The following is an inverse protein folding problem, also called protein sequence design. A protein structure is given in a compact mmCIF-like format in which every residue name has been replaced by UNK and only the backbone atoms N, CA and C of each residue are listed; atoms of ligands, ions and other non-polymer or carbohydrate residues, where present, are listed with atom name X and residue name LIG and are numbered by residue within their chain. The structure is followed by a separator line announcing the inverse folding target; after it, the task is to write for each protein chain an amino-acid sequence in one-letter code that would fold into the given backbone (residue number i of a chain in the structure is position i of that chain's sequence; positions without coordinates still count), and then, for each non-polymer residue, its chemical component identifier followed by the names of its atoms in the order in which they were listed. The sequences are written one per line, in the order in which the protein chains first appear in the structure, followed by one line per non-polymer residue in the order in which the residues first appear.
data_IF_391812270492
#
_entry.id   IF_391812270492
#
_cell.length_a   1.000
_cell.length_b   1.000
_cell.length_c   1.000
_cell.angle_alpha   90.00
_cell.angle_beta   90.00
_cell.angle_gamma   90.00
#
_symmetry.space_group_name_H-M   'P 1'
#
loop_
_entity.id
_entity.type
_entity.pdbx_description
1 polymer ?
#
# COMPACT_ATOMS: atom_id res chain seq x y z
N UNK A 1 25.57 3.69 17.78
CA UNK A 1 24.51 3.10 17.54
C UNK A 1 23.70 4.38 16.57
N UNK A 2 22.79 4.73 16.15
CA UNK A 2 22.14 5.67 15.48
C UNK A 2 21.00 4.90 15.58
N UNK A 3 19.81 5.64 15.98
CA UNK A 3 18.34 5.59 16.27
C UNK A 3 17.68 6.63 15.89
N UNK A 4 16.57 6.29 14.64
CA UNK A 4 15.77 7.31 14.47
C UNK A 4 14.15 6.72 14.61
N UNK A 5 13.53 8.02 14.89
CA UNK A 5 12.03 7.75 15.45
C UNK A 5 11.47 8.61 15.00
N UNK A 6 10.26 7.91 14.54
CA UNK A 6 8.87 8.59 13.62
C UNK A 6 7.76 8.39 14.66
N UNK A 7 7.15 9.44 14.71
CA UNK A 7 5.49 9.29 15.29
C UNK A 7 4.63 9.20 14.21
N UNK A 8 3.43 7.96 14.18
CA UNK A 8 3.27 7.51 13.33
C UNK A 8 1.43 7.87 13.54
N UNK A 9 0.55 7.93 13.26
CA UNK A 9 -0.75 8.45 13.30
C UNK A 9 -1.52 7.26 13.20
N UNK A 10 -0.87 6.14 12.37
CA UNK A 10 -0.88 4.65 12.56
C UNK A 10 -1.89 4.04 13.48
N UNK A 11 -2.37 2.83 13.34
CA UNK A 11 -2.31 1.86 14.49
C UNK A 11 -1.41 1.11 14.49
N UNK A 12 -0.88 0.42 15.52
CA UNK A 12 0.22 -0.47 15.58
C UNK A 12 0.12 -1.36 14.33
N UNK A 13 1.90 -1.35 13.84
CA UNK A 13 1.94 -2.10 13.27
C UNK A 13 2.39 -3.60 13.79
N UNK A 14 2.04 -4.51 12.79
CA UNK A 14 2.22 -5.76 13.43
C UNK A 14 3.75 -6.69 12.60
N UNK A 15 3.64 -6.62 11.15
CA UNK A 15 4.79 -6.90 10.42
C UNK A 15 5.54 -5.92 9.38
N UNK A 16 6.47 -6.49 9.17
CA UNK A 16 7.58 -5.76 8.74
C UNK A 16 8.55 -6.01 7.39
N UNK A 17 8.92 -5.66 6.47
CA UNK A 17 9.92 -5.78 5.35
C UNK A 17 10.56 -5.01 5.18
N UNK A 18 11.65 -4.94 4.67
CA UNK A 18 12.94 -4.21 4.25
C UNK A 18 12.68 -4.30 2.21
N UNK A 19 12.03 -3.30 1.51
CA UNK A 19 12.01 -4.10 -0.10
C UNK A 19 12.76 -3.65 -0.76
N UNK A 20 14.01 -2.32 -0.34
CA UNK A 20 15.34 -2.04 -1.02
C UNK A 20 16.10 -1.63 0.42
N UNK A 21 17.17 -1.15 0.53
CA UNK A 21 18.03 -0.80 1.77
C UNK A 21 17.67 0.22 2.28
N UNK A 22 16.75 1.54 1.34
CA UNK A 22 16.57 2.58 2.34
C UNK A 22 14.69 2.65 2.57
N UNK A 23 14.48 1.50 2.17
CA UNK A 23 12.54 1.66 1.70
C UNK A 23 12.18 0.13 2.75
N UNK A 24 11.07 0.47 3.68
CA UNK A 24 10.37 -0.70 4.02
C UNK A 24 9.07 -0.31 4.11
N UNK A 25 8.24 -1.75 4.03
CA UNK A 25 6.58 -1.43 3.94
C UNK A 25 6.49 -2.37 5.39
N UNK A 26 5.57 -2.08 6.15
CA UNK A 26 4.82 -2.58 7.32
C UNK A 26 2.98 -2.35 7.36
N UNK A 27 2.62 -3.29 7.93
CA UNK A 27 1.33 -3.33 8.08
C UNK A 27 0.54 -3.88 9.26
N UNK A 28 -0.36 -3.90 9.87
CA UNK A 28 -0.91 -3.82 11.01
C UNK A 28 -2.37 -3.70 10.95
N UNK A 29 -3.02 -3.06 12.50
CA UNK A 29 -4.13 -2.82 13.09
C UNK A 29 -4.97 -2.15 11.85
N UNK A 30 -4.30 -1.46 10.87
CA UNK A 30 -5.56 -0.34 10.19
C UNK A 30 -5.48 -1.36 8.65
N UNK A 31 -5.02 -2.53 8.57
CA UNK A 31 -5.57 -3.51 7.83
C UNK A 31 -5.35 -3.50 6.13
N UNK A 32 -4.41 -2.48 5.47
CA UNK A 32 -3.23 -2.08 4.74
C UNK A 32 -2.00 -1.65 4.98
N UNK A 33 -1.01 -2.18 3.50
CA UNK A 33 0.04 -1.78 3.88
C UNK A 33 0.56 -0.38 3.77
N UNK A 34 1.63 -0.07 4.66
CA UNK A 34 2.55 1.56 4.26
C UNK A 34 3.62 1.57 4.22
N UNK A 35 4.09 2.20 3.13
CA UNK A 35 5.64 2.44 2.85
C UNK A 35 6.71 3.63 4.09
N UNK A 36 7.31 2.74 4.35
CA UNK A 36 8.33 4.13 4.91
C UNK A 36 9.79 4.45 4.34
N UNK A 37 10.53 5.26 4.41
CA UNK A 37 11.93 5.27 3.42
C UNK A 37 12.62 5.98 4.94
N UNK A 38 13.93 5.54 4.57
CA UNK A 38 15.37 6.14 5.50
C UNK A 38 16.16 6.73 4.55
N UNK A 39 16.20 7.72 4.98
CA UNK A 39 17.39 8.90 4.54
C UNK A 39 18.57 8.71 5.05
N UNK A 40 19.68 7.99 4.70
CA UNK A 40 21.02 7.75 5.17
C UNK A 40 21.87 9.43 5.77
N UNK A 41 21.33 10.10 4.45
CA UNK A 41 22.34 11.33 4.92
C UNK A 41 21.64 12.32 6.46
N UNK A 42 20.81 11.96 6.04
CA UNK A 42 19.79 12.66 7.70
C UNK A 42 19.55 12.48 8.39
N UNK A 43 19.46 10.69 8.64
CA UNK A 43 19.24 10.05 9.66
C UNK A 43 17.85 9.98 10.03
N UNK A 44 17.00 9.75 9.04
CA UNK A 44 15.78 10.38 9.39
C UNK A 44 15.05 9.46 8.60
N UNK A 45 13.69 8.52 9.55
CA UNK A 45 12.76 7.66 8.78
C UNK A 45 11.49 8.61 8.56
N UNK A 46 11.06 8.23 7.18
CA UNK A 46 9.66 8.95 6.91
C UNK A 46 8.76 8.30 6.63
N UNK A 47 7.57 8.87 6.79
CA UNK A 47 6.17 7.98 5.87
C UNK A 47 6.18 8.43 4.59
N UNK A 48 5.97 7.03 3.84
CA UNK A 48 5.87 7.27 2.62
C UNK A 48 4.52 7.34 1.60
N UNK A 49 3.38 6.77 2.59
CA UNK A 49 2.02 6.65 2.23
C UNK A 49 1.64 5.17 2.30
N UNK A 50 0.02 5.00 1.88
CA UNK A 50 -0.35 3.86 1.99
C UNK A 50 -0.39 3.02 0.67
N UNK A 51 -0.22 2.08 0.52
CA UNK A 51 0.05 0.97 -0.73
C UNK A 51 -1.42 0.86 -1.33
N UNK A 52 -2.14 0.55 -0.65
CA UNK A 52 -3.64 -0.08 -0.79
C UNK A 52 -4.64 0.70 -1.53
N UNK A 53 -4.50 1.71 -2.26
CA UNK A 53 -4.67 3.19 -3.52
C UNK A 53 -5.57 2.29 -4.21
N UNK A 54 -6.66 1.95 -4.53
CA UNK A 54 -7.41 1.58 -5.59
C UNK A 54 -7.05 1.81 -7.19
N UNK A 55 -7.02 1.11 -7.68
CA UNK A 55 -6.45 1.58 -9.49
C UNK A 55 -6.96 2.20 -9.55
N UNK A 56 -6.98 3.51 -10.09
CA UNK A 56 -7.83 4.02 -10.67
C UNK A 56 -8.24 3.61 -12.00
N UNK A 57 -9.01 2.86 -12.29
CA UNK A 57 -9.35 2.52 -13.91
C UNK A 57 -9.61 3.24 -14.61
N UNK A 58 -8.88 3.78 -15.76
CA UNK A 58 -9.49 4.29 -16.79
C UNK A 58 -11.02 4.53 -17.02
N UNK A 59 -12.03 5.27 -16.68
CA UNK A 59 -13.34 5.01 -16.79
C UNK A 59 -13.92 4.39 -18.25
N UNK A 60 -13.54 3.11 -18.61
CA UNK A 60 -13.99 2.08 -19.88
C UNK A 60 -15.81 2.27 -18.97
N UNK A 61 -16.13 2.84 -19.78
CA UNK A 61 -17.89 2.77 -19.74
C UNK A 61 -18.38 1.68 -20.04
N UNK A 62 -19.21 0.77 -18.80
CA UNK A 62 -19.62 0.11 -18.23
C UNK A 62 -20.69 0.07 -19.18
N UNK A 63 -20.77 -1.16 -20.06
CA UNK A 63 -22.07 -1.78 -20.86
C UNK A 63 -23.08 -2.09 -19.88
N UNK A 64 -24.01 -2.02 -20.73
CA UNK A 64 -25.81 -1.86 -20.44
C UNK A 64 -25.83 -3.31 -19.26
N UNK A 65 -25.24 -4.30 -19.66
CA UNK A 65 -25.23 -5.74 -19.36
C UNK A 65 -23.85 -5.79 -18.09
N UNK A 66 -22.81 -5.34 -17.80
CA UNK A 66 -22.20 -5.49 -16.79
C UNK A 66 -22.93 -4.65 -15.56
N UNK A 67 -23.92 -3.49 -16.17
CA UNK A 67 -24.64 -3.08 -15.03
C UNK A 67 -25.86 -3.35 -14.65
N UNK A 68 -26.27 -4.14 -15.42
CA UNK A 68 -27.29 -5.30 -15.29
C UNK A 68 -26.72 -6.62 -14.13
N UNK A 69 -25.56 -6.93 -14.42
CA UNK A 69 -24.93 -8.06 -13.77
C UNK A 69 -25.02 -7.62 -12.52
N UNK A 70 -24.31 -6.48 -12.29
CA UNK A 70 -23.73 -5.74 -11.27
C UNK A 70 -24.58 -5.27 -10.47
N UNK A 71 -26.10 -5.19 -10.97
CA UNK A 71 -27.32 -5.01 -10.00
C UNK A 71 -27.77 -6.12 -9.18
N UNK A 72 -28.05 -7.46 -10.08
CA UNK A 72 -28.08 -8.54 -9.66
C UNK A 72 -27.27 -8.81 -8.90
N UNK A 73 -26.30 -9.16 -9.09
CA UNK A 73 -25.03 -9.01 -7.95
C UNK A 73 -25.36 -8.72 -6.28
N UNK A 74 -25.67 -6.95 -6.78
CA UNK A 74 -26.00 -6.88 -5.43
C UNK A 74 -27.78 -6.85 -4.86
N UNK A 75 -28.30 -7.54 -5.51
CA UNK A 75 -29.57 -7.69 -4.96
C UNK A 75 -30.00 -8.99 -4.70
N UNK A 76 -28.74 -9.83 -4.95
CA UNK A 76 -28.69 -11.13 -4.03
C UNK A 76 -28.00 -11.31 -3.12
N UNK A 77 -27.43 -10.26 -2.72
CA UNK A 77 -26.77 -10.21 -1.41
C UNK A 77 -27.43 -8.96 -0.64
N UNK A 78 -28.77 -9.49 -0.28
CA UNK A 78 -29.82 -9.39 0.87
C UNK A 78 -29.01 -10.39 1.97
N UNK A 79 -28.43 -9.86 2.49
CA UNK A 79 -27.53 -10.71 4.16
C UNK A 79 -26.29 -10.02 4.32
N UNK A 80 -26.05 -8.69 4.01
CA UNK A 80 -24.29 -8.29 4.16
C UNK A 80 -23.74 -7.06 3.68
N UNK A 81 -24.81 -5.46 3.92
CA UNK A 81 -24.53 -4.28 3.28
C UNK A 81 -25.53 -3.64 4.04
N UNK A 82 -24.82 -3.08 5.33
CA UNK A 82 -25.14 -1.81 5.69
C UNK A 82 -24.03 -1.73 5.46
N UNK A 83 -24.82 -0.70 4.23
CA UNK A 83 -23.57 0.66 3.29
C UNK A 83 -23.35 1.58 4.74
N UNK A 84 -22.13 0.95 5.58
CA UNK A 84 -21.34 1.85 6.34
C UNK A 84 -20.79 1.68 7.14
N UNK A 85 -20.75 -0.09 6.77
CA UNK A 85 -19.61 -0.65 7.61
C UNK A 85 -18.45 -1.42 7.51
N UNK A 86 -17.69 -1.18 6.09
CA UNK A 86 -16.97 -2.00 5.86
C UNK A 86 -15.79 -1.17 5.14
N UNK A 87 -14.21 -1.89 5.59
CA UNK A 87 -13.48 -1.15 5.55
C UNK A 87 -12.80 -0.69 3.99
N UNK A 88 -12.16 0.03 3.85
CA UNK A 88 -12.05 0.56 2.22
C UNK A 88 -10.67 -0.52 1.63
N UNK A 89 -9.97 -0.67 2.45
CA UNK A 89 -8.72 -1.39 2.30
C UNK A 89 -9.10 -2.81 2.00
N UNK A 90 -7.59 -3.76 1.31
CA UNK A 90 -8.39 -4.69 0.71
C UNK A 90 -8.34 -5.96 1.96
N UNK A 91 -7.30 -6.24 2.75
CA UNK A 91 -7.82 -6.89 4.46
C UNK A 91 -9.15 -5.70 5.00
N UNK A 92 -9.86 -6.80 5.54
CA UNK A 92 -11.23 -6.54 6.66
C UNK A 92 -10.42 -6.91 8.38
N UNK A 93 -9.16 -7.42 8.21
CA UNK A 93 -8.85 -7.63 9.51
C UNK A 93 -7.49 -7.19 9.97
N UNK A 94 -6.94 -7.28 10.63
CA UNK A 94 -5.49 -6.72 10.55
C UNK A 94 -4.37 -7.64 9.97
N UNK A 95 -3.84 -7.02 9.53
CA UNK A 95 -2.57 -7.94 8.63
C UNK A 95 -1.26 -8.19 9.90
N UNK A 96 -1.05 -9.71 9.53
CA UNK A 96 -0.36 -10.27 10.77
C UNK A 96 1.53 -10.74 10.29
N UNK A 97 1.35 -10.51 8.73
CA UNK A 97 2.44 -11.21 8.10
C UNK A 97 2.50 -10.23 6.73
N UNK A 98 4.18 -10.64 6.39
CA UNK A 98 4.05 -9.51 5.62
C UNK A 98 5.60 -10.72 5.08
N UNK A 99 5.37 -10.69 3.59
CA UNK A 99 7.33 -11.59 3.46
C UNK A 99 6.87 -10.98 1.91
N UNK A 100 8.36 -11.22 1.60
CA UNK A 100 8.63 -11.00 -0.02
C UNK A 100 9.07 -12.28 -0.55
N UNK A 101 7.86 -12.13 -2.09
CA UNK A 101 7.66 -13.30 -2.83
C UNK A 101 9.23 -13.42 -4.42
N UNK A 102 9.45 -11.93 -4.46
CA UNK A 102 10.81 -12.09 -5.53
C UNK A 102 11.34 -10.58 -5.67
N UNK A 103 12.31 -10.77 -5.94
CA UNK A 103 13.45 -9.99 -5.83
C UNK A 103 14.04 -9.31 -4.74
N UNK A 104 14.04 -10.26 -3.62
CA UNK A 104 15.03 -10.03 -2.83
C UNK A 104 14.36 -9.00 -1.23
N UNK A 105 15.23 -8.48 -0.18
CA UNK A 105 14.85 -7.61 0.63
C UNK A 105 15.71 -6.29 -0.16
N UNK A 106 16.59 -6.42 -0.79
CA UNK A 106 17.28 -5.08 -1.52
C UNK A 106 16.85 -4.73 -2.76
N UNK A 107 15.61 -5.46 -3.22
CA UNK A 107 15.43 -5.14 -4.75
C UNK A 107 13.93 -5.92 -5.08
N UNK A 108 12.95 -5.93 -4.08
CA UNK A 108 12.00 -6.31 -4.08
C UNK A 108 11.17 -5.93 -5.30
N UNK A 109 10.44 -6.77 -5.76
CA UNK A 109 9.33 -6.28 -7.26
C UNK A 109 7.92 -6.87 -6.35
N UNK A 110 8.21 -8.07 -6.14
CA UNK A 110 6.81 -8.45 -5.20
C UNK A 110 6.88 -8.80 -3.86
N UNK A 111 5.47 -8.73 -3.01
CA UNK A 111 5.54 -9.40 -1.53
C UNK A 111 4.37 -9.56 -1.11
N UNK A 112 3.85 -10.20 -0.57
CA UNK A 112 2.53 -10.82 0.07
C UNK A 112 2.06 -10.35 1.35
N UNK A 113 1.01 -9.75 2.13
CA UNK A 113 0.11 -10.28 3.35
C UNK A 113 -0.52 -10.56 3.72
N UNK A 114 -1.03 -11.21 4.65
CA UNK A 114 -1.44 -12.45 4.91
C UNK A 114 -2.35 -11.63 6.54
N UNK A 115 -3.35 -11.99 6.75
CA UNK A 115 -4.26 -10.73 7.28
C UNK A 115 -5.26 -12.20 8.23
N UNK A 116 -5.87 -11.43 9.56
CA UNK A 116 -6.39 -12.40 10.27
C UNK A 116 -8.15 -12.19 10.08
N UNK A 117 -8.39 -11.84 9.05
CA UNK A 117 -9.54 -12.49 7.82
C UNK A 117 -9.58 -13.61 7.14
N UNK A 118 -8.44 -14.18 7.16
CA UNK A 118 -7.93 -15.13 6.00
C UNK A 118 -7.71 -15.08 4.88
N UNK A 119 -7.36 -13.13 4.75
CA UNK A 119 -7.10 -13.00 3.75
C UNK A 119 -5.61 -13.38 3.10
N UNK A 120 -5.01 -13.26 1.89
CA UNK A 120 -4.18 -13.39 1.47
C UNK A 120 -3.78 -12.43 0.02
N UNK A 121 -2.80 -11.66 -0.13
CA UNK A 121 -2.98 -9.86 -0.99
C UNK A 121 -1.47 -10.00 -1.42
N UNK A 122 -0.75 -10.12 -2.98
CA UNK A 122 0.01 -10.28 -3.85
C UNK A 122 0.07 -8.42 -3.86
N UNK A 123 1.06 -8.13 -3.88
CA UNK A 123 1.51 -6.39 -4.32
C UNK A 123 2.67 -6.45 -5.09
N UNK A 124 2.54 -5.99 -5.81
CA UNK A 124 3.62 -5.56 -7.36
C UNK A 124 4.16 -3.90 -7.08
N UNK A 125 5.00 -4.05 -6.79
CA UNK A 125 5.94 -3.00 -6.08
C UNK A 125 6.00 -1.70 -7.36
N UNK A 126 6.23 -2.01 -8.90
CA UNK A 126 6.66 -1.44 -9.74
C UNK A 126 5.60 -0.97 -10.48
N UNK A 127 4.34 -1.25 -9.82
CA UNK A 127 2.74 -0.60 -10.43
C UNK A 127 2.60 0.07 -9.26
N UNK A 128 3.22 0.36 -8.18
CA UNK A 128 2.27 0.86 -6.84
C UNK A 128 3.20 2.20 -6.56
N UNK A 129 4.62 2.14 -6.47
CA UNK A 129 5.30 3.24 -6.58
C UNK A 129 4.83 4.39 -7.57
N UNK A 130 4.48 3.64 -8.61
CA UNK A 130 4.57 5.03 -10.52
C UNK A 130 2.91 5.54 -10.07
N UNK A 131 2.37 5.62 -8.85
CA UNK A 131 0.58 6.55 -8.95
C UNK A 131 1.73 8.02 -8.54
N UNK A 132 0.56 9.17 -9.24
CA UNK A 132 1.09 10.62 -8.73
C UNK A 132 1.05 10.48 -7.41
N UNK A 133 2.63 10.87 -6.40
CA UNK A 133 2.55 11.46 -5.53
C UNK A 133 3.99 10.74 -5.12
N UNK A 134 4.01 9.82 -6.15
CA UNK A 134 5.70 8.96 -5.64
C UNK A 134 6.34 9.08 -6.80
N UNK A 135 7.63 10.31 -6.62
CA UNK A 135 8.75 10.56 -7.65
C UNK A 135 8.92 8.95 -8.02
N UNK A 136 8.39 8.77 -9.29
CA UNK A 136 9.02 7.19 -10.75
C UNK A 136 10.58 7.69 -10.46
N UNK A 137 11.64 6.82 -10.07
CA UNK A 137 13.10 7.26 -10.18
C UNK A 137 13.59 6.53 -11.62
N UNK A 138 13.59 7.88 -12.49
CA UNK A 138 14.25 6.95 -13.45
C UNK A 138 15.14 6.08 -13.39
N UNK A 139 15.54 5.35 -14.20
CA UNK A 139 17.03 4.58 -14.36
C UNK A 139 17.98 5.72 -14.18
N UNK A 140 18.97 5.59 -13.62
CA UNK A 140 19.89 5.81 -13.29
C UNK A 140 20.07 7.35 -13.31
N UNK A 141 19.33 7.85 -12.04
CA UNK A 141 19.26 9.20 -11.15
C UNK A 141 18.63 9.38 -10.01
N UNK A 142 19.73 9.87 -8.90
CA UNK A 142 19.25 9.92 -7.42
C UNK A 142 18.06 10.96 -7.17
N UNK A 143 17.38 10.58 -7.53
CA UNK A 143 15.86 11.89 -7.33
C UNK A 143 16.09 13.39 -7.44
N UNK A 144 14.93 14.09 -7.92
CA UNK A 144 14.84 15.55 -8.64
C UNK A 144 15.10 15.89 -6.95
N UNK A 145 15.41 17.64 -6.90
CA UNK A 145 14.95 17.73 -5.53
C UNK A 145 13.78 18.26 -4.76
N UNK A 146 13.99 18.03 -3.71
CA UNK A 146 12.84 18.65 -3.10
C UNK A 146 11.97 19.61 -3.10
N UNK A 147 10.60 19.96 -3.08
CA UNK A 147 10.07 21.39 -3.66
C UNK A 147 10.10 22.24 -2.47
N UNK A 148 10.80 22.85 -2.02
CA UNK A 148 10.81 24.36 -1.08
C UNK A 148 9.08 24.59 -1.13
N UNK A 149 8.83 24.46 0.43
CA UNK A 149 7.71 25.41 0.24
C UNK A 149 7.13 26.97 -0.33
N UNK A 150 6.44 26.97 -0.94
CA UNK A 150 5.82 28.29 -1.18
C UNK A 150 6.93 29.27 -1.41
N UNK A 151 6.74 29.72 -2.75
CA UNK A 151 7.10 31.44 -3.17
C UNK A 151 6.14 31.67 -4.12
#
# INVERSE_FOLDING_TARGET
LSVATLASETLPLLALTFITDNSLVAAGHDCFPVLFTYDAAAGMLSFGGRLDVPKQSSQRGLTARERFQNLDKKASSEGGTTAGAGLDSLHKNSVSQISVLSGGKAKCSQFCTTGMDGGMSIWDVKVRLALPGFPLCPPGQLFPPIPTPWR
#
